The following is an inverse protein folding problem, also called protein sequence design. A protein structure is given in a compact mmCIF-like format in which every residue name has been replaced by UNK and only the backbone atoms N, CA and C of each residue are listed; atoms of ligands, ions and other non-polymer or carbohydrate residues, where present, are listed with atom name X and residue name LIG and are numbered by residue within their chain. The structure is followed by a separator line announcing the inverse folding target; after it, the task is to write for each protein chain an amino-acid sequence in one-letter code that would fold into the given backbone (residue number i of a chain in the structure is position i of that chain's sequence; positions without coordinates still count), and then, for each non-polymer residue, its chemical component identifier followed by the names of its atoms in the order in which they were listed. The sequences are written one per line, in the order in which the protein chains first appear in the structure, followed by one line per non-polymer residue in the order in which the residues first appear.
data_IF_020379626573
#
_entry.id   IF_020379626573
#
_cell.length_a   1.000
_cell.length_b   1.000
_cell.length_c   1.000
_cell.angle_alpha   90.00
_cell.angle_beta   90.00
_cell.angle_gamma   90.00
#
_symmetry.space_group_name_H-M   'P 1'
#
loop_
_entity.id
_entity.type
_entity.pdbx_description
1 polymer ?
#
# COMPACT_ATOMS: atom_id res chain seq x y z
N UNK A 1 -4.38 -20.97 -0.40
CA UNK A 1 -5.29 -19.71 -1.11
C UNK A 1 -4.89 -18.20 -0.29
N UNK A 2 -4.43 -16.80 -0.81
CA UNK A 2 -4.17 -16.41 0.18
C UNK A 2 -4.67 -14.41 -0.68
N UNK A 3 -5.46 -14.14 0.04
CA UNK A 3 -6.13 -12.86 -0.11
C UNK A 3 -5.04 -11.76 0.36
N UNK A 4 -4.62 -11.00 -0.44
CA UNK A 4 -3.62 -9.94 -0.15
C UNK A 4 -4.29 -8.43 -0.14
N UNK A 5 -3.62 -7.77 0.80
CA UNK A 5 -4.35 -7.08 1.52
C UNK A 5 -2.95 -5.68 1.46
N UNK A 6 -2.95 -4.57 0.03
CA UNK A 6 -1.60 -4.09 -0.36
C UNK A 6 -2.08 -2.09 -0.15
N UNK A 7 -1.14 -2.04 0.86
CA UNK A 7 -1.64 -0.63 1.16
C UNK A 7 -0.59 0.61 0.97
N UNK A 8 -1.06 1.74 -0.06
CA UNK A 8 -0.63 2.32 -0.63
C UNK A 8 -0.63 3.75 -0.39
N UNK A 9 -1.94 3.78 0.47
CA UNK A 9 -1.98 4.80 1.55
C UNK A 9 -2.05 4.82 3.00
N UNK A 10 -0.73 5.37 3.32
CA UNK A 10 -0.88 5.39 5.34
C UNK A 10 -1.79 6.32 5.92
N UNK A 11 -2.67 6.75 5.40
CA UNK A 11 -3.65 7.60 5.80
C UNK A 11 -5.16 7.32 6.07
N UNK A 12 -5.46 6.75 5.22
CA UNK A 12 -6.41 6.03 4.20
C UNK A 12 -6.89 4.94 4.23
N UNK A 13 -7.14 3.85 4.84
CA UNK A 13 -7.13 2.11 4.34
C UNK A 13 -8.18 1.64 5.07
N UNK A 14 -9.11 2.33 5.72
CA UNK A 14 -9.98 1.40 6.76
C UNK A 14 -11.20 0.83 5.81
N UNK A 15 -11.36 1.36 4.88
CA UNK A 15 -12.52 0.43 4.12
C UNK A 15 -12.01 -0.59 3.18
N UNK A 16 -10.20 -0.56 2.95
CA UNK A 16 -9.75 -1.96 2.43
C UNK A 16 -9.75 -2.66 3.34
N UNK A 17 -8.73 -2.45 4.72
CA UNK A 17 -8.86 -3.35 5.67
C UNK A 17 -9.93 -4.23 6.10
N UNK A 18 -11.13 -3.67 5.92
CA UNK A 18 -12.37 -4.40 6.87
C UNK A 18 -12.57 -5.23 5.28
N UNK A 19 -12.85 -4.70 4.34
CA UNK A 19 -12.80 -6.10 3.21
C UNK A 19 -11.89 -6.94 2.60
N UNK A 20 -10.65 -6.96 3.48
CA UNK A 20 -9.31 -7.67 3.27
C UNK A 20 -9.63 -9.06 4.32
N UNK A 21 -9.93 -7.92 5.49
CA UNK A 21 -10.46 -8.75 6.74
C UNK A 21 -11.31 -10.04 6.70
N UNK A 22 -12.78 -9.46 5.75
CA UNK A 22 -14.34 -9.54 5.45
C UNK A 22 -13.85 -10.91 4.61
N UNK A 23 -13.42 -10.89 3.49
CA UNK A 23 -13.09 -11.81 2.35
C UNK A 23 -11.98 -13.16 3.19
N UNK A 24 -11.22 -12.89 3.79
CA UNK A 24 -10.20 -13.62 4.33
C UNK A 24 -11.15 -14.48 4.86
N UNK A 25 -11.36 -14.06 5.91
CA UNK A 25 -13.00 -14.74 6.58
C UNK A 25 -13.85 -15.70 6.30
N UNK A 26 -14.34 -15.30 4.92
CA UNK A 26 -15.49 -15.75 4.00
C UNK A 26 -14.68 -16.96 3.21
N UNK A 27 -13.73 -16.65 2.68
CA UNK A 27 -12.82 -18.06 2.09
C UNK A 27 -11.83 -18.47 3.23
N UNK A 28 -11.85 -18.83 3.98
CA UNK A 28 -11.28 -19.62 5.44
C UNK A 28 -9.82 -19.19 4.62
N UNK A 29 -9.26 -18.18 4.09
CA UNK A 29 -8.03 -17.52 3.37
C UNK A 29 -6.93 -16.92 4.62
N UNK A 30 -5.80 -17.16 4.38
CA UNK A 30 -4.76 -16.26 5.13
C UNK A 30 -4.63 -14.90 4.41
N UNK A 31 -4.85 -14.21 4.91
CA UNK A 31 -4.95 -12.52 4.81
C UNK A 31 -3.30 -12.34 5.02
N UNK A 32 -2.86 -11.69 3.52
CA UNK A 32 -1.32 -11.15 3.56
C UNK A 32 -1.32 -9.89 3.31
N UNK A 33 -0.32 -9.41 4.19
CA UNK A 33 -0.61 -7.51 4.30
C UNK A 33 0.67 -6.73 3.80
N UNK A 34 0.42 -6.53 3.11
CA UNK A 34 2.19 -5.20 2.85
C UNK A 34 1.61 -3.95 2.17
N UNK A 35 2.58 -3.20 2.93
CA UNK A 35 3.15 -1.79 2.81
C UNK A 35 3.43 -1.32 1.46
N UNK A 36 3.06 -0.38 0.55
CA UNK A 36 4.14 -0.78 -0.46
C UNK A 36 4.43 1.10 -0.60
N UNK A 37 5.38 1.30 -0.45
CA UNK A 37 5.68 3.00 -1.11
C UNK A 37 6.55 3.10 -2.59
N UNK A 38 5.44 3.80 -3.05
CA UNK A 38 5.99 4.12 -4.52
C UNK A 38 7.08 5.65 -4.57
N UNK A 39 8.34 5.10 -5.34
CA UNK A 39 9.14 5.67 -4.99
C UNK A 39 9.43 6.78 -5.95
N UNK A 40 8.44 6.79 -6.80
CA UNK A 40 8.77 7.67 -8.04
C UNK A 40 7.23 8.69 -7.44
N UNK A 41 6.65 8.74 -6.87
CA UNK A 41 5.43 9.74 -6.15
C UNK A 41 6.22 10.46 -5.08
N UNK A 42 7.08 10.04 -4.44
CA UNK A 42 8.01 10.70 -3.84
C UNK A 42 8.40 11.58 -4.34
N UNK A 43 9.38 11.51 -5.40
CA UNK A 43 10.28 12.17 -6.10
C UNK A 43 9.64 13.24 -7.22
N UNK A 44 7.66 12.86 -7.34
CA UNK A 44 6.96 14.16 -8.11
C UNK A 44 6.73 15.17 -7.01
N UNK A 45 6.47 14.34 -5.51
CA UNK A 45 6.18 15.24 -4.43
C UNK A 45 7.71 16.79 -4.65
N UNK A 46 8.63 15.53 -4.43
CA UNK A 46 9.88 16.55 -4.15
C UNK A 46 9.86 17.52 -5.56
N UNK A 47 10.43 17.04 -6.58
CA UNK A 47 9.78 18.04 -8.05
C UNK A 47 9.00 19.34 -7.89
N UNK A 48 7.47 19.16 -7.24
CA UNK A 48 6.43 19.86 -7.20
C UNK A 48 6.78 20.86 -6.12
N UNK A 49 7.75 20.52 -4.88
CA UNK A 49 8.29 21.55 -3.21
C UNK A 49 9.01 22.07 -4.12
N UNK A 50 10.49 21.60 -5.48
CA UNK A 50 10.75 22.59 -5.64
C UNK A 50 10.79 23.27 -6.24
N UNK A 51 9.84 23.26 -7.27
CA UNK A 51 9.35 24.18 -8.10
C UNK A 51 8.64 25.21 -7.69
N UNK A 52 7.36 24.99 -6.30
CA UNK A 52 7.12 25.72 -5.87
C UNK A 52 7.84 27.14 -4.57
N UNK A 53 8.85 26.80 -5.03
CA UNK A 53 10.46 27.24 -3.89
C UNK A 53 10.12 27.54 -2.83
N UNK A 54 9.39 26.04 -2.39
CA UNK A 54 9.64 25.40 -0.65
C UNK A 54 10.74 25.07 -0.15
N UNK A 55 11.80 24.36 -1.29
CA UNK A 55 12.51 23.45 -1.24
C UNK A 55 14.03 24.76 -1.09
N UNK A 56 14.43 24.91 0.07
CA UNK A 56 15.34 26.19 0.09
C UNK A 56 17.22 25.10 -0.44
N UNK A 57 18.03 25.76 0.29
CA UNK A 57 19.22 25.03 0.05
C UNK A 57 19.86 22.97 0.13
N UNK A 58 18.62 22.84 0.75
CA UNK A 58 18.54 21.56 0.88
C UNK A 58 19.02 20.92 0.00
N UNK A 59 20.20 19.42 0.44
CA UNK A 59 19.90 18.59 -1.09
C UNK A 59 18.83 17.82 -1.12
N UNK A 60 17.80 17.09 -2.21
CA UNK A 60 17.05 16.95 -2.54
C UNK A 60 17.04 15.70 -2.21
N UNK A 61 18.21 14.61 -2.42
CA UNK A 61 18.20 13.68 -1.58
C UNK A 61 18.41 13.58 -0.13
N UNK A 62 18.55 14.32 0.84
CA UNK A 62 18.28 14.22 2.34
C UNK A 62 16.85 14.36 2.59
N UNK A 63 15.77 15.24 1.75
CA UNK A 63 14.75 15.00 1.91
C UNK A 63 13.78 13.48 1.48
N UNK A 64 13.96 13.41 0.52
CA UNK A 64 13.97 12.28 0.00
C UNK A 64 13.97 10.90 0.92
N UNK A 65 15.36 10.89 1.52
CA UNK A 65 15.30 10.15 2.78
C UNK A 65 14.81 10.02 3.28
N UNK A 66 14.59 11.64 4.11
CA UNK A 66 13.49 11.95 5.25
C UNK A 66 12.33 11.57 4.87
N UNK A 67 11.83 11.83 3.77
CA UNK A 67 10.24 11.15 3.72
C UNK A 67 10.10 9.92 3.42
N UNK A 68 10.62 8.69 2.82
CA UNK A 68 10.86 7.60 2.92
C UNK A 68 10.93 7.35 4.47
N UNK A 69 12.26 8.22 5.14
CA UNK A 69 11.81 7.08 6.55
C UNK A 69 10.26 7.41 7.39
N UNK A 70 10.02 8.75 7.03
CA UNK A 70 8.68 8.94 7.75
C UNK A 70 7.47 7.66 6.75
N UNK A 71 7.81 7.69 5.76
CA UNK A 71 6.85 6.48 5.09
C UNK A 71 6.76 5.04 5.84
N UNK A 72 8.00 4.69 6.22
CA UNK A 72 8.12 3.59 6.75
C UNK A 72 7.86 3.43 8.08
N UNK A 73 8.19 4.62 8.67
CA UNK A 73 7.52 4.69 10.19
C UNK A 73 5.99 4.60 10.12
N UNK A 74 5.18 5.36 9.28
CA UNK A 74 3.85 4.83 9.28
C UNK A 74 3.01 3.57 9.22
N UNK A 75 4.17 3.44 7.69
CA UNK A 75 4.09 2.07 7.82
C UNK A 75 3.64 0.75 9.07
N UNK A 76 4.83 0.92 9.62
CA UNK A 76 4.72 0.13 11.11
C UNK A 76 3.49 0.35 11.97
N UNK A 77 3.12 1.75 11.68
CA UNK A 77 2.04 1.73 12.40
C UNK A 77 0.64 1.26 11.98
N UNK A 78 0.80 1.51 10.53
CA UNK A 78 -0.56 1.11 9.43
C UNK A 78 -0.93 -0.82 10.29
N UNK A 79 0.69 -1.07 9.95
CA UNK A 79 0.28 -2.98 10.53
C UNK A 79 0.41 -3.47 11.69
N UNK A 80 0.84 -2.75 12.45
CA UNK A 80 0.43 -3.20 13.89
C UNK A 80 -0.95 -3.19 13.71
N UNK A 81 -1.56 -2.07 13.11
CA UNK A 81 -3.40 -1.61 13.56
C UNK A 81 -3.82 -2.83 12.78
N UNK A 82 -3.59 -3.40 11.37
CA UNK A 82 -4.02 -4.24 10.73
C UNK A 82 -3.85 -5.51 11.43
N UNK A 83 -2.89 -5.75 12.15
CA UNK A 83 -2.89 -6.98 12.96
C UNK A 83 -3.53 -7.04 14.01
N UNK A 84 -3.95 -5.68 14.96
CA UNK A 84 -4.99 -5.74 15.66
C UNK A 84 -6.30 -6.06 15.36
N UNK A 85 -6.46 -5.67 14.11
CA UNK A 85 -8.17 -5.81 13.84
C UNK A 85 -8.28 -7.10 13.60
N UNK A 86 -6.88 -7.82 12.09
CA UNK A 86 -7.05 -9.06 11.92
C UNK A 86 -7.20 -10.36 12.86
N UNK A 87 -6.37 -9.41 14.25
CA UNK A 87 -6.61 -10.77 15.42
C UNK A 87 -8.05 -10.41 15.98
N UNK A 88 -9.00 -9.20 16.28
CA UNK A 88 -9.90 -9.28 16.35
C UNK A 88 -11.19 -9.77 16.01
N UNK A 89 -10.72 -10.51 15.06
CA UNK A 89 -11.62 -11.28 13.83
C UNK A 89 -11.16 -12.66 13.64
N UNK A 90 -10.25 -12.88 14.24
CA UNK A 90 -9.75 -14.83 14.60
C UNK A 90 -9.51 -14.64 12.45
N UNK A 91 -8.59 -13.45 12.20
CA UNK A 91 -8.51 -13.84 10.71
C UNK A 91 -6.60 -14.07 10.90
N UNK A 92 -5.94 -15.71 10.16
CA UNK A 92 -4.80 -15.44 10.35
C UNK A 92 -3.68 -14.82 9.46
N UNK A 93 -3.18 -13.78 9.57
CA UNK A 93 -2.26 -12.44 9.07
C UNK A 93 -0.93 -13.18 8.80
N UNK A 94 -0.70 -12.98 7.70
CA UNK A 94 1.07 -12.81 7.49
C UNK A 94 1.62 -11.35 6.96
N UNK A 95 1.98 -10.83 7.70
CA UNK A 95 2.66 -9.38 7.57
C UNK A 95 3.94 -9.65 6.69
N UNK A 96 3.95 -9.03 5.39
CA UNK A 96 5.17 -8.88 4.76
C UNK A 96 6.18 -8.04 4.75
N UNK A 97 7.03 -7.85 4.64
CA UNK A 97 8.26 -6.71 4.32
C UNK A 97 7.34 -5.38 3.94
N UNK A 98 7.94 -4.34 4.11
CA UNK A 98 7.55 -3.11 3.59
C UNK A 98 8.36 -3.25 2.16
N UNK A 99 7.46 -2.57 1.18
CA UNK A 99 7.40 -2.79 -0.52
C UNK A 99 8.31 -1.33 -0.88
N UNK A 100 9.32 -1.52 -0.86
CA UNK A 100 9.47 0.05 -1.78
C UNK A 100 9.91 -0.40 -3.48
N UNK A 101 9.20 0.30 -4.45
CA UNK A 101 9.19 0.49 -5.59
C UNK A 101 8.66 1.16 -6.57
N UNK A 102 8.81 1.25 -7.86
CA UNK A 102 8.52 2.63 -8.57
C UNK A 102 7.33 2.33 -9.45
N UNK A 103 6.54 0.82 -9.50
CA UNK A 103 5.37 0.83 -9.61
C UNK A 103 4.95 -0.24 -8.89
N UNK A 104 3.11 0.05 -8.44
CA UNK A 104 2.60 -0.92 -7.84
C UNK A 104 1.54 -1.73 -9.16
N UNK A 105 1.18 -1.24 -10.46
CA UNK A 105 1.33 -2.16 -11.65
C UNK A 105 1.93 -3.71 -11.59
N UNK A 106 3.02 -3.28 -11.59
CA UNK A 106 4.03 -4.78 -11.52
C UNK A 106 4.23 -5.22 -10.79
N UNK A 107 4.25 -4.78 -9.39
CA UNK A 107 3.93 -5.43 -8.25
C UNK A 107 2.58 -6.21 -7.88
N UNK A 108 1.55 -5.32 -8.22
CA UNK A 108 0.45 -6.04 -8.56
C UNK A 108 0.33 -7.78 -9.24
N UNK A 109 0.79 -7.85 -10.27
CA UNK A 109 1.17 -8.72 -11.68
C UNK A 109 2.38 -9.58 -11.06
N UNK A 110 2.88 -9.79 -9.91
CA UNK A 110 4.06 -10.48 -9.02
C UNK A 110 2.90 -11.50 -8.49
N UNK A 111 2.21 -10.76 -7.82
CA UNK A 111 1.39 -11.25 -6.38
C UNK A 111 0.33 -12.56 -7.40
N UNK A 112 -0.05 -11.93 -8.47
CA UNK A 112 -0.90 -13.17 -9.19
C UNK A 112 0.04 -14.27 -9.31
N UNK A 113 1.25 -13.90 -9.55
CA UNK A 113 2.02 -15.50 -9.92
C UNK A 113 2.02 -16.23 -8.46
N UNK A 114 2.07 -15.71 -7.08
CA UNK A 114 2.37 -16.13 -5.70
C UNK A 114 0.65 -17.53 -5.44
N UNK A 115 -0.01 -17.32 -5.91
CA UNK A 115 -1.54 -18.40 -5.55
C UNK A 115 -2.24 -17.34 -4.69
N UNK A 116 -2.28 -15.27 -5.58
CA UNK A 116 -3.40 -14.84 -4.31
C UNK A 116 -4.92 -15.17 -5.43
N UNK A 117 -5.44 -15.41 -4.75
CA UNK A 117 -7.16 -15.50 -4.86
C UNK A 117 -8.11 -14.20 -4.87
N UNK A 118 -7.09 -13.13 -4.42
CA UNK A 118 -7.69 -11.66 -4.45
C UNK A 118 -6.48 -10.68 -4.24
N UNK A 119 -6.86 -9.46 -4.80
CA UNK A 119 -5.84 -8.86 -4.36
C UNK A 119 -6.39 -7.41 -3.83
N UNK A 120 -6.73 -6.77 -2.75
CA UNK A 120 -7.42 -5.56 -2.60
C UNK A 120 -6.31 -4.57 -1.79
N UNK A 121 -6.36 -3.37 -2.63
CA UNK A 121 -5.73 -2.10 -3.04
C UNK A 121 -6.01 -0.87 -2.36
N UNK A 122 -5.61 -0.44 -1.15
CA UNK A 122 -5.80 0.49 -0.56
C UNK A 122 -5.07 2.01 -0.80
N UNK A 123 -5.49 2.82 -1.85
CA UNK A 123 -5.03 3.89 -2.27
C UNK A 123 -5.36 5.19 -2.83
N UNK A 124 -4.67 6.16 -2.73
CA UNK A 124 -4.95 7.43 -2.74
C UNK A 124 -6.15 7.71 -4.46
N UNK A 125 -6.75 8.20 -4.27
CA UNK A 125 -7.28 8.86 -5.77
C UNK A 125 -6.79 9.17 -6.99
N UNK A 126 -5.57 9.63 -7.02
CA UNK A 126 -4.58 10.17 -7.94
C UNK A 126 -4.22 8.66 -8.73
N UNK A 127 -4.10 7.74 -7.54
CA UNK A 127 -3.28 6.72 -8.12
C UNK A 127 -4.49 5.91 -9.28
N UNK A 128 -6.06 6.40 -8.84
CA UNK A 128 -7.08 5.19 -9.88
C UNK A 128 -6.69 5.65 -11.66
N UNK A 129 -6.36 6.73 -11.75
CA UNK A 129 -6.04 7.53 -12.95
C UNK A 129 -4.65 6.93 -14.20
N UNK A 130 -4.04 6.19 -13.13
CA UNK A 130 -2.43 5.27 -13.38
C UNK A 130 -3.01 4.01 -13.85
N UNK A 131 -3.85 3.26 -13.06
CA UNK A 131 -3.76 1.68 -12.93
C UNK A 131 -5.05 1.57 -14.03
N UNK A 132 -4.21 1.52 -15.14
CA UNK A 132 -5.74 1.54 -16.63
C UNK A 132 -5.76 -0.60 -16.82
N UNK A 133 -4.95 -1.23 -16.28
CA UNK A 133 -4.51 -2.62 -16.57
C UNK A 133 -4.32 -3.29 -15.14
N UNK A 134 -5.20 -3.13 -14.03
CA UNK A 134 -5.30 -3.89 -12.91
C UNK A 134 -5.24 -5.62 -13.06
N UNK A 135 -4.65 -6.07 -12.72
CA UNK A 135 -4.83 -8.13 -12.70
C UNK A 135 -6.57 -7.81 -12.57
N UNK A 136 -6.97 -8.99 -12.83
CA UNK A 136 -8.65 -9.26 -12.75
C UNK A 136 -9.16 -9.38 -11.25
N UNK A 137 -8.38 -10.22 -10.58
CA UNK A 137 -8.39 -10.81 -9.49
C UNK A 137 -7.59 -9.13 -7.96
N UNK A 138 -7.85 -8.13 -8.35
CA UNK A 138 -7.26 -6.95 -8.18
C UNK A 138 -8.15 -6.16 -7.97
N UNK A 139 -8.69 -5.34 -7.11
CA UNK A 139 -10.04 -4.31 -6.54
C UNK A 139 -9.07 -3.51 -5.42
N UNK A 140 -9.37 -2.54 -6.57
CA UNK A 140 -8.50 -0.83 -5.78
C UNK A 140 -10.17 -0.12 -5.31
N UNK A 141 -9.71 0.17 -3.93
CA UNK A 141 -10.52 1.01 -3.34
C UNK A 141 -9.54 2.30 -2.49
N UNK A 142 -10.62 3.11 -3.45
CA UNK A 142 -10.28 4.92 -3.08
C UNK A 142 -10.81 4.75 -1.70
N UNK A 143 -9.81 5.82 -1.05
CA UNK A 143 -10.04 5.92 0.05
C UNK A 143 -9.50 7.58 0.55
N UNK A 144 -10.70 8.10 1.04
CA UNK A 144 -10.57 9.62 1.29
C UNK A 144 -10.15 10.02 2.52
#
# INVERSE_FOLDING_TARGET
MNIWLVVANPYAYDKAMWKGISEAQQNQAKLRVVFFINNNSINDVIGELGQTGWLGSNPLHKLQDSMLEGYRALASDVLKRVKRKAKEKEVELDIQEVIERPSLEKYLFELVEQDAIKIIVAGPQLLTTRVANLPSIAEYIEED
#
